data_IF_299980472633
#
_entry.id   IF_299980472633
#
_cell.length_a   1.000
_cell.length_b   1.000
_cell.length_c   1.000
_cell.angle_alpha   90.00
_cell.angle_beta   90.00
_cell.angle_gamma   90.00
#
_symmetry.space_group_name_H-M   'P 1'
#
loop_
_entity.id
_entity.type
_entity.pdbx_description
1 polymer ?
#
# COMPACT_ATOMS: atom_id res chain seq x y z
N UNK A 1 -43.51 13.28 2.62
CA UNK A 1 -41.68 13.11 2.75
C UNK A 1 -41.43 13.67 1.43
N UNK A 2 -40.33 14.74 1.88
CA UNK A 2 -39.95 15.84 0.66
C UNK A 2 -38.94 14.83 0.21
N UNK A 3 -38.76 14.32 -0.64
CA UNK A 3 -37.07 13.87 -0.93
C UNK A 3 -36.11 14.78 -1.53
N UNK A 4 -35.07 15.27 -0.20
CA UNK A 4 -34.09 16.03 -0.78
C UNK A 4 -33.43 15.54 -2.53
N UNK A 5 -33.38 16.41 -3.68
CA UNK A 5 -32.74 16.10 -4.21
C UNK A 5 -31.39 16.58 -3.82
N UNK A 6 -30.14 15.31 -4.34
CA UNK A 6 -28.97 15.66 -4.53
C UNK A 6 -28.55 16.47 -4.80
N UNK A 7 -28.00 17.78 -4.27
CA UNK A 7 -27.47 18.73 -5.20
C UNK A 7 -25.67 18.14 -5.60
N UNK A 8 -25.60 18.27 -6.72
CA UNK A 8 -24.31 17.67 -7.45
C UNK A 8 -23.64 18.70 -7.23
N UNK A 9 -22.63 19.05 -6.18
CA UNK A 9 -21.64 19.68 -5.79
C UNK A 9 -20.76 19.78 -7.51
N UNK A 10 -20.65 21.08 -8.15
CA UNK A 10 -20.17 21.06 -10.04
C UNK A 10 -18.44 21.03 -9.73
N UNK A 11 -17.76 20.19 -7.74
CA UNK A 11 -16.44 20.00 -7.90
C UNK A 11 -15.52 19.14 -9.15
N UNK A 12 -14.99 19.67 -9.28
CA UNK A 12 -13.69 19.00 -10.84
C UNK A 12 -12.19 19.06 -10.11
N UNK A 13 -11.37 18.21 -10.17
CA UNK A 13 -10.34 18.04 -10.10
C UNK A 13 -9.19 18.56 -11.36
N UNK A 14 -8.30 19.50 -11.15
CA UNK A 14 -7.29 19.35 -11.87
C UNK A 14 -6.20 19.15 -11.92
N UNK A 15 -5.97 18.22 -12.75
CA UNK A 15 -4.18 17.71 -12.40
C UNK A 15 -3.13 18.20 -13.26
N UNK A 16 -3.86 18.92 -14.36
CA UNK A 16 -2.72 19.46 -15.58
C UNK A 16 -1.78 20.18 -15.39
N UNK A 17 -1.50 20.85 -13.95
CA UNK A 17 -0.69 21.50 -13.46
C UNK A 17 0.32 20.98 -12.43
N UNK A 18 0.05 19.98 -12.47
CA UNK A 18 0.29 19.00 -10.75
C UNK A 18 1.71 18.13 -11.41
N UNK A 19 2.81 18.11 -10.97
CA UNK A 19 3.72 17.46 -10.93
C UNK A 19 3.82 15.86 -10.29
N UNK A 20 3.80 15.15 -10.77
CA UNK A 20 3.68 13.73 -9.65
C UNK A 20 4.99 13.60 -8.60
N UNK A 21 4.43 13.42 -7.27
CA UNK A 21 5.89 13.28 -6.57
C UNK A 21 5.43 11.73 -5.33
N UNK A 22 6.49 11.07 -5.34
CA UNK A 22 6.48 9.98 -4.75
C UNK A 22 5.80 10.14 -3.40
N UNK A 23 3.99 10.21 -3.17
CA UNK A 23 3.20 10.38 -2.02
C UNK A 23 3.30 9.14 -1.24
N UNK A 24 3.87 9.27 0.26
CA UNK A 24 3.37 8.39 0.97
C UNK A 24 2.24 8.77 1.60
N UNK A 25 0.71 7.61 1.28
CA UNK A 25 -0.46 8.45 1.97
C UNK A 25 -0.85 7.94 3.15
N UNK A 26 0.04 6.74 3.53
CA UNK A 26 -0.58 6.26 5.29
C UNK A 26 0.43 6.74 6.11
N UNK A 27 0.39 8.17 6.65
CA UNK A 27 0.49 9.11 7.72
C UNK A 27 0.08 8.40 8.87
N UNK A 28 0.01 6.76 9.43
CA UNK A 28 -0.65 6.25 10.07
C UNK A 28 0.98 6.16 11.54
N UNK A 29 0.79 6.67 12.69
CA UNK A 29 1.51 6.74 13.59
C UNK A 29 2.48 5.12 13.78
N UNK A 30 1.49 4.47 13.44
CA UNK A 30 2.29 2.80 13.32
C UNK A 30 3.13 2.69 12.25
N UNK A 31 3.16 3.66 11.46
CA UNK A 31 3.98 3.28 10.46
C UNK A 31 5.46 4.49 10.73
N UNK A 32 5.60 4.66 11.57
CA UNK A 32 6.70 5.59 12.09
C UNK A 32 7.52 5.42 13.73
N UNK A 33 8.87 4.81 13.20
CA UNK A 33 9.69 4.53 14.14
C UNK A 33 10.80 5.47 14.78
N UNK A 34 10.68 6.08 15.90
CA UNK A 34 11.93 6.72 16.19
C UNK A 34 12.88 6.05 16.42
N UNK A 35 13.91 6.18 16.75
CA UNK A 35 15.14 5.63 17.37
C UNK A 35 15.88 6.30 18.73
N UNK A 36 16.70 5.69 19.69
CA UNK A 36 17.17 6.53 20.75
C UNK A 36 17.74 7.87 20.24
N UNK A 37 18.57 7.68 19.13
CA UNK A 37 19.59 8.64 18.47
C UNK A 37 18.62 9.53 17.52
N UNK A 38 17.28 9.82 17.93
CA UNK A 38 16.25 10.45 16.93
C UNK A 38 16.60 10.45 15.72
N UNK A 39 16.89 9.16 15.20
CA UNK A 39 16.51 8.64 13.70
C UNK A 39 14.91 8.49 13.31
N UNK A 40 14.70 9.21 12.09
CA UNK A 40 13.05 9.00 11.83
C UNK A 40 12.81 7.72 11.13
N UNK A 41 12.23 6.26 11.06
CA UNK A 41 12.27 5.59 10.11
C UNK A 41 10.73 5.32 9.63
N UNK A 42 10.50 5.59 8.29
CA UNK A 42 8.93 5.20 7.14
C UNK A 42 8.92 4.11 7.63
N UNK A 43 7.64 2.86 7.70
CA UNK A 43 8.04 2.02 7.34
C UNK A 43 6.61 2.22 6.52
N UNK A 44 6.32 0.09 6.27
CA UNK A 44 4.65 0.07 5.41
C UNK A 44 4.36 0.93 3.93
N UNK A 45 5.53 0.50 2.80
CA UNK A 45 5.20 1.77 1.68
C UNK A 45 4.04 1.14 0.75
N UNK A 46 3.27 0.14 1.42
CA UNK A 46 1.81 -0.74 0.91
C UNK A 46 1.00 0.39 -0.36
N UNK A 47 0.50 1.49 0.38
CA UNK A 47 -0.23 2.76 -0.26
C UNK A 47 0.42 3.82 -0.57
N UNK A 48 1.93 3.35 -1.16
CA UNK A 48 2.76 4.83 -1.20
C UNK A 48 2.83 4.59 -3.35
N UNK A 49 3.14 5.26 -3.61
CA UNK A 49 2.77 5.50 -4.98
C UNK A 49 2.60 6.81 -5.87
N UNK A 50 3.54 7.36 -7.44
CA UNK A 50 3.65 8.35 -7.42
C UNK A 50 2.34 9.02 -8.11
N UNK A 51 1.82 10.02 -7.22
CA UNK A 51 0.83 10.40 -7.68
C UNK A 51 0.72 11.93 -7.54
N UNK A 52 -0.12 12.93 -8.53
CA UNK A 52 -0.31 14.14 -7.69
C UNK A 52 0.13 14.89 -6.79
N UNK A 53 0.55 15.89 -6.47
CA UNK A 53 1.33 16.60 -5.21
C UNK A 53 -0.25 16.83 -4.24
N UNK A 54 -1.63 16.98 -4.90
CA UNK A 54 -2.78 17.15 -4.38
C UNK A 54 -2.75 15.92 -3.71
N UNK A 55 -2.73 14.55 -4.01
CA UNK A 55 -2.44 13.57 -3.25
C UNK A 55 -1.90 13.72 -1.67
N UNK A 56 -0.86 14.54 -1.88
CA UNK A 56 -0.14 14.57 -0.37
C UNK A 56 -1.18 15.44 0.46
N UNK A 57 -1.58 16.55 0.03
CA UNK A 57 -2.60 17.80 0.65
C UNK A 57 -3.82 17.22 0.76
N UNK A 58 -3.92 16.12 0.07
CA UNK A 58 -5.59 15.15 0.57
C UNK A 58 -5.00 14.02 2.03
N UNK A 59 -4.01 13.48 2.24
CA UNK A 59 -3.48 12.72 2.87
C UNK A 59 -3.33 13.36 4.21
N UNK A 60 -2.41 14.78 4.13
CA UNK A 60 -2.82 15.58 5.24
C UNK A 60 -3.39 16.37 5.75
N UNK A 61 -4.32 16.01 4.95
CA UNK A 61 -5.96 16.89 5.56
C UNK A 61 -6.49 16.36 6.75
N UNK A 62 -6.44 15.15 6.64
CA UNK A 62 -6.77 13.98 7.58
C UNK A 62 -6.42 14.32 9.25
N UNK A 63 -7.44 14.42 9.80
CA UNK A 63 -7.00 14.38 11.09
C UNK A 63 -6.09 13.67 12.14
N UNK A 64 -4.74 13.88 11.98
CA UNK A 64 -3.75 12.67 13.11
C UNK A 64 -2.77 13.86 13.17
N UNK A 65 -1.60 13.30 14.53
CA UNK A 65 -1.09 13.82 15.06
C UNK A 65 0.15 13.90 13.99
N UNK A 66 0.76 13.43 13.28
CA UNK A 66 1.82 13.53 12.67
C UNK A 66 1.37 14.79 11.29
N UNK A 67 0.34 14.61 10.94
CA UNK A 67 -0.35 15.52 9.92
C UNK A 67 -0.04 16.66 10.10
N UNK A 68 -0.50 16.74 11.79
CA UNK A 68 -0.25 18.79 12.20
C UNK A 68 1.24 18.67 12.26
N UNK A 69 2.01 18.64 12.80
CA UNK A 69 3.53 18.33 12.59
C UNK A 69 3.93 18.72 11.28
N UNK A 70 3.33 17.83 10.37
CA UNK A 70 3.62 18.54 8.58
C UNK A 70 2.96 19.52 8.05
N UNK A 71 2.07 19.84 8.07
CA UNK A 71 1.02 20.54 7.47
C UNK A 71 2.18 22.23 7.50
N UNK A 72 2.63 22.71 8.22
CA UNK A 72 2.65 23.73 8.46
C UNK A 72 4.76 23.95 7.29
N UNK A 73 5.44 22.64 7.47
CA UNK A 73 6.48 22.25 6.62
C UNK A 73 6.44 22.03 5.20
N UNK A 74 5.23 22.05 4.83
CA UNK A 74 4.96 21.99 3.87
C UNK A 74 4.23 22.90 2.70
N UNK A 75 4.33 23.14 1.42
CA UNK A 75 3.66 24.13 0.73
C UNK A 75 3.50 23.20 -0.37
N UNK A 76 2.33 22.90 -0.38
CA UNK A 76 0.99 21.87 -0.70
C UNK A 76 0.23 22.61 -1.69
N UNK A 77 -0.45 22.41 -2.64
CA UNK A 77 -1.65 22.72 -3.49
C UNK A 77 -2.60 22.34 -3.11
N UNK A 78 -3.35 23.39 -2.80
CA UNK A 78 -4.82 23.41 -1.96
C UNK A 78 -6.32 23.55 -3.08
N UNK A 79 -5.78 23.78 -4.09
CA UNK A 79 -6.48 24.21 -5.59
C UNK A 79 -7.87 22.94 -5.53
N UNK A 80 -7.37 21.53 -5.44
CA UNK A 80 -8.02 20.59 -5.50
C UNK A 80 -8.55 19.83 -4.24
N UNK A 81 -8.08 20.51 -3.13
CA UNK A 81 -8.93 19.84 -1.90
C UNK A 81 -9.95 19.67 -1.41
N UNK A 82 -10.86 20.38 -1.92
CA UNK A 82 -12.16 20.48 -1.74
C UNK A 82 -12.90 19.28 -2.75
N UNK A 83 -12.32 19.40 -3.91
CA UNK A 83 -12.78 18.21 -4.70
C UNK A 83 -12.11 16.78 -4.63
N UNK A 84 -11.27 16.61 -4.51
CA UNK A 84 -10.38 15.44 -3.73
C UNK A 84 -11.02 14.83 -2.10
N UNK A 85 -10.86 16.01 -1.12
CA UNK A 85 -12.27 15.41 0.20
C UNK A 85 -13.57 14.87 -0.28
N UNK A 86 -14.10 15.21 -1.09
CA UNK A 86 -15.22 14.92 -1.57
C UNK A 86 -15.47 13.45 -2.53
N UNK A 87 -14.34 13.23 -3.27
CA UNK A 87 -13.94 12.38 -4.24
C UNK A 87 -12.87 11.03 -3.15
N UNK A 88 -12.92 11.26 -1.87
CA UNK A 88 -11.76 10.35 -0.72
C UNK A 88 -12.55 9.37 -0.82
N UNK A 89 -13.24 8.86 -0.68
CA UNK A 89 -14.33 7.70 -0.56
C UNK A 89 -13.97 6.90 -1.65
N UNK A 90 -13.79 7.17 -2.84
CA UNK A 90 -13.34 6.72 -4.38
C UNK A 90 -12.12 6.27 -4.61
N UNK A 91 -11.09 7.53 -3.79
CA UNK A 91 -10.03 6.97 -4.29
C UNK A 91 -9.12 5.53 -3.08
N UNK A 92 -10.07 5.84 -1.87
CA UNK A 92 -9.93 4.81 -0.92
C UNK A 92 -10.07 2.92 -1.25
N UNK A 93 -11.61 2.99 -2.03
CA UNK A 93 -11.71 1.80 -2.90
C UNK A 93 -11.32 1.35 -4.03
N UNK A 94 -10.24 2.31 -4.43
CA UNK A 94 -10.09 1.97 -5.70
C UNK A 94 -8.28 2.14 -5.86
N UNK A 95 -7.89 2.01 -4.32
CA UNK A 95 -6.09 2.10 -4.09
C UNK A 95 -5.30 1.27 -4.56
N UNK A 96 -6.23 -0.03 -4.98
CA UNK A 96 -4.92 -1.16 -5.60
C UNK A 96 -4.99 -1.13 -6.74
N UNK A 97 -5.18 0.03 -7.54
CA UNK A 97 -5.05 0.29 -9.30
C UNK A 97 -4.64 1.90 -9.43
N UNK A 98 -4.03 2.85 -8.33
CA UNK A 98 -4.36 4.00 -8.87
C UNK A 98 -2.91 4.31 -9.28
N UNK A 99 -2.50 4.74 -10.21
CA UNK A 99 -0.78 5.06 -10.50
C UNK A 99 -0.40 4.29 -11.10
N UNK A 100 -0.79 2.90 -11.21
CA UNK A 100 -0.17 1.58 -11.60
C UNK A 100 -0.66 1.82 -13.49
N UNK A 101 0.37 1.33 -14.51
CA UNK A 101 0.19 1.21 -15.95
C UNK A 101 -0.98 0.44 -16.18
N UNK A 102 -1.88 0.96 -17.01
CA UNK A 102 -3.28 0.44 -17.19
C UNK A 102 -3.10 -1.31 -18.29
N UNK A 103 -1.82 -1.38 -18.54
CA UNK A 103 -1.13 -2.83 -19.17
C UNK A 103 -0.62 -3.83 -17.85
N UNK A 104 -0.74 -3.59 -16.65
CA UNK A 104 0.35 -4.04 -15.72
C UNK A 104 -0.41 -5.71 -15.63
N UNK A 105 0.34 -6.62 -15.97
CA UNK A 105 0.18 -7.79 -16.18
C UNK A 105 0.26 -8.81 -14.78
N UNK A 106 0.17 -7.81 -13.67
CA UNK A 106 0.17 -8.42 -12.44
C UNK A 106 -1.44 -8.21 -11.75
N UNK A 107 -2.08 -6.89 -12.43
CA UNK A 107 -3.59 -6.63 -12.06
C UNK A 107 -4.59 -8.00 -12.53
N UNK A 108 -4.29 -8.41 -13.17
CA UNK A 108 -4.96 -9.92 -13.26
C UNK A 108 -4.45 -10.79 -12.57
N UNK A 109 -3.63 -10.80 -11.90
CA UNK A 109 -3.22 -12.07 -11.04
C UNK A 109 -3.73 -11.82 -9.84
N UNK A 110 -3.62 -10.94 -9.01
CA UNK A 110 -4.40 -10.14 -8.11
C UNK A 110 -5.53 -10.46 -7.92
N UNK A 111 -6.15 -9.93 -9.02
CA UNK A 111 -7.65 -10.29 -9.18
C UNK A 111 -8.13 -11.59 -9.08
N UNK A 112 -7.69 -13.00 -9.49
CA UNK A 112 -7.73 -14.43 -9.94
C UNK A 112 -7.99 -14.90 -8.64
N UNK A 113 -6.56 -14.43 -7.72
CA UNK A 113 -6.35 -14.95 -6.16
C UNK A 113 -7.50 -14.56 -5.22
N UNK A 114 -8.34 -12.84 -5.47
CA UNK A 114 -9.59 -13.21 -4.60
C UNK A 114 -10.56 -13.66 -4.88
N UNK A 115 -10.96 -14.85 -5.94
CA UNK A 115 -12.14 -15.59 -5.96
C UNK A 115 -12.21 -16.46 -5.29
N UNK A 116 -13.52 -17.13 -4.86
CA UNK A 116 -13.49 -17.71 -3.20
C UNK A 116 -13.49 -19.42 -3.99
N UNK A 117 -13.63 -19.29 -5.46
CA UNK A 117 -13.27 -20.66 -5.52
C UNK A 117 -12.07 -21.24 -6.59
N UNK A 118 -10.99 -20.26 -5.68
CA UNK A 118 -9.15 -21.45 -6.00
C UNK A 118 -9.14 -22.23 -4.84
N UNK A 119 -9.12 -23.15 -5.00
CA UNK A 119 -9.08 -24.38 -4.15
C UNK A 119 -8.54 -25.58 -4.98
N UNK A 120 -6.81 -25.20 -5.36
CA UNK A 120 -5.96 -26.37 -5.01
C UNK A 120 -4.46 -25.78 -5.41
N UNK A 121 -3.30 -26.02 -5.02
CA UNK A 121 -1.80 -25.94 -5.51
C UNK A 121 -1.80 -27.19 -6.51
N UNK A 122 -0.69 -27.09 -7.38
CA UNK A 122 -1.37 -28.67 -7.96
C UNK A 122 -0.05 -29.17 -7.05
N UNK A 123 -0.14 -30.75 -7.44
CA UNK A 123 0.12 -31.80 -6.76
C UNK A 123 2.09 -31.78 -7.08
N UNK A 124 3.13 -31.47 -6.08
CA UNK A 124 4.29 -32.18 -6.24
C UNK A 124 4.26 -33.20 -6.73
N UNK A 125 5.24 -33.50 -8.00
CA UNK A 125 5.36 -34.98 -8.70
C UNK A 125 5.48 -35.85 -8.19
N UNK A 126 4.71 -36.92 -8.26
CA UNK A 126 5.21 -38.52 -7.50
C UNK A 126 6.27 -38.48 -8.60
N UNK A 127 7.56 -38.40 -7.98
CA UNK A 127 9.08 -39.41 -8.91
C UNK A 127 9.12 -40.59 -8.19
N UNK A 128 9.49 -41.57 -8.78
CA UNK A 128 9.45 -43.35 -8.35
C UNK A 128 10.65 -43.87 -8.56
N UNK A 129 10.77 -44.09 -7.14
CA UNK A 129 11.35 -45.24 -7.06
C UNK A 129 13.44 -45.25 -6.79
N UNK A 130 13.81 -46.46 -6.00
CA UNK A 130 15.95 -46.57 -5.81
C UNK A 130 16.43 -45.47 -5.39
N UNK A 131 17.68 -45.95 -4.80
CA UNK A 131 18.04 -47.06 -3.99
C UNK A 131 19.20 -46.60 -2.61
N UNK A 132 18.50 -47.40 -1.84
CA UNK A 132 19.80 -47.19 -0.62
C UNK A 132 21.22 -48.04 -0.90
N UNK A 133 22.06 -47.76 -0.42
CA UNK A 133 22.45 -49.01 0.51
C UNK A 133 23.39 -48.36 2.11
N UNK A 134 22.89 -48.88 3.10
CA UNK A 134 23.48 -50.05 3.84
C UNK A 134 24.72 -49.52 3.97
N UNK A 135 25.15 -49.20 5.17
CA UNK A 135 26.25 -49.40 5.46
C UNK A 135 26.56 -48.30 6.67
N UNK A 136 27.01 -48.65 8.04
CA UNK A 136 28.47 -48.60 9.59
C UNK A 136 28.70 -47.81 10.21
N UNK A 137 28.23 -47.40 10.81
CA UNK A 137 29.21 -47.68 12.34
C UNK A 137 29.59 -46.57 13.21
N UNK A 138 28.84 -46.06 14.30
CA UNK A 138 29.26 -45.44 15.52
C UNK A 138 30.26 -44.73 15.64
N UNK A 139 31.57 -43.43 16.22
CA UNK A 139 31.97 -43.49 17.05
C UNK A 139 31.47 -41.95 17.90
N UNK A 140 31.21 -42.37 19.13
CA UNK A 140 31.00 -41.06 20.01
C UNK A 140 32.32 -40.95 20.45
N UNK A 141 32.39 -39.18 20.97
CA UNK A 141 33.41 -38.54 21.60
C UNK A 141 32.96 -37.19 21.69
N UNK A 142 32.01 -36.35 22.52
CA UNK A 142 32.73 -35.77 24.16
C UNK A 142 34.56 -35.11 23.85
N UNK A 143 33.81 -33.85 23.75
CA UNK A 143 34.85 -33.05 24.63
C UNK A 143 34.78 -31.33 24.74
N UNK A 144 34.38 -30.94 25.41
CA UNK A 144 34.71 -29.48 25.97
C UNK A 144 35.68 -28.27 25.27
N UNK A 145 35.83 -27.22 24.74
CA UNK A 145 36.16 -26.42 25.21
C UNK A 145 35.74 -24.59 25.23
#
# INVERSE_FOLDING_TARGET
MVANKFKRNNLTIDFSKESLCFCYSDLYEGNVMFTDTGTLYIIDFEHAAFLPTSFMTLSLSLDRPINEALRNKLSLPQENLNAMQAARYYFQISGHGVGLPLDDPWRDIKRKRRSPNAHQPPNPMSDNTEHLPSGCRTNSTESDA
#
